data_IF_522203780380
#
_entry.id   IF_522203780380
#
_cell.length_a   1.000
_cell.length_b   1.000
_cell.length_c   1.000
_cell.angle_alpha   90.00
_cell.angle_beta   90.00
_cell.angle_gamma   90.00
#
_symmetry.space_group_name_H-M   'P 1'
#
loop_
_entity.id
_entity.type
_entity.pdbx_description
1 polymer ?
#
# COMPACT_ATOMS: atom_id res chain seq x y z
N UNK A 1 5.65 27.55 5.76
CA UNK A 1 6.23 26.49 5.73
C UNK A 1 6.49 25.31 6.59
N UNK A 2 6.90 25.96 8.12
CA UNK A 2 6.29 24.43 8.95
C UNK A 2 5.24 23.78 9.25
N UNK A 3 4.09 24.06 8.78
CA UNK A 3 3.16 23.92 8.59
C UNK A 3 2.92 22.31 7.35
N UNK A 4 3.13 23.05 6.59
CA UNK A 4 3.21 22.27 4.77
C UNK A 4 4.25 21.37 5.28
N UNK A 5 5.18 21.08 6.29
CA UNK A 5 6.50 20.38 6.08
C UNK A 5 5.55 19.26 7.19
N UNK A 6 5.09 19.49 8.13
CA UNK A 6 4.52 18.72 8.98
C UNK A 6 3.18 17.89 8.58
N UNK A 7 2.80 18.61 7.36
CA UNK A 7 1.56 17.73 6.61
C UNK A 7 2.32 16.96 5.81
N UNK A 8 3.16 17.41 5.17
CA UNK A 8 4.08 16.61 3.74
C UNK A 8 4.61 15.10 5.09
N UNK A 9 5.17 15.25 5.89
CA UNK A 9 5.67 14.61 7.08
C UNK A 9 4.40 13.22 7.62
N UNK A 10 2.88 13.80 7.67
CA UNK A 10 2.11 12.89 8.23
C UNK A 10 1.51 12.25 7.01
N UNK A 11 1.51 12.68 5.72
CA UNK A 11 0.74 12.43 4.36
C UNK A 11 1.86 10.96 4.41
N UNK A 12 2.87 11.45 3.90
CA UNK A 12 3.81 10.24 3.54
C UNK A 12 3.81 9.24 4.48
N UNK A 13 4.65 9.44 5.80
CA UNK A 13 4.14 8.43 6.88
C UNK A 13 2.83 7.83 7.47
N UNK A 14 1.79 7.87 6.73
CA UNK A 14 0.43 7.44 6.95
C UNK A 14 0.81 6.60 5.64
N UNK A 15 1.02 6.88 4.53
CA UNK A 15 0.57 6.47 3.52
C UNK A 15 1.97 5.03 3.44
N UNK A 16 2.81 5.21 4.15
CA UNK A 16 3.89 4.23 4.04
C UNK A 16 3.56 3.21 5.15
N UNK A 17 3.26 3.00 6.28
CA UNK A 17 2.38 2.31 7.10
C UNK A 17 1.27 1.58 6.43
N UNK A 18 0.27 2.56 5.87
CA UNK A 18 -0.95 2.20 5.56
C UNK A 18 -0.53 0.89 3.79
N UNK A 19 0.30 1.36 3.37
CA UNK A 19 0.73 0.48 2.47
C UNK A 19 1.33 -0.92 2.88
N UNK A 20 2.55 -0.91 3.97
CA UNK A 20 3.23 -1.96 4.03
C UNK A 20 1.95 -2.89 4.68
N UNK A 21 1.27 -2.42 5.71
CA UNK A 21 0.45 -2.95 6.37
C UNK A 21 -0.88 -3.56 5.36
N UNK A 22 -1.20 -2.73 3.79
CA UNK A 22 -2.23 -4.09 3.12
C UNK A 22 -1.12 -4.78 2.27
N UNK A 23 -0.23 -4.28 1.95
CA UNK A 23 0.64 -5.20 0.76
C UNK A 23 0.61 -6.81 1.81
N UNK A 24 1.45 -6.65 3.39
CA UNK A 24 1.48 -7.18 4.43
C UNK A 24 0.17 -8.18 4.44
N UNK A 25 -1.10 -7.68 4.59
CA UNK A 25 -2.61 -8.65 4.97
C UNK A 25 -3.28 -9.29 3.31
N UNK A 26 -2.30 -8.94 2.59
CA UNK A 26 -2.94 -9.07 0.99
C UNK A 26 -1.44 -10.39 0.66
N UNK A 27 -0.74 -10.68 0.83
CA UNK A 27 0.24 -11.73 1.02
C UNK A 27 -0.41 -12.64 2.04
N UNK A 28 0.02 -12.44 3.35
CA UNK A 28 -0.33 -12.87 4.14
C UNK A 28 -1.46 -13.70 3.87
N UNK A 29 -2.78 -13.55 3.42
CA UNK A 29 -4.05 -14.34 2.84
C UNK A 29 -3.70 -15.32 1.80
N UNK A 30 -2.82 -15.17 1.08
CA UNK A 30 -2.74 -15.62 -0.28
C UNK A 30 -2.00 -16.47 0.46
N UNK A 31 -0.92 -16.73 1.11
CA UNK A 31 0.28 -17.97 1.88
C UNK A 31 -0.86 -19.15 2.56
N UNK A 32 -1.83 -18.00 3.22
CA UNK A 32 -2.39 -18.97 3.80
C UNK A 32 -3.62 -19.68 3.34
N UNK A 33 -3.78 -19.21 2.15
CA UNK A 33 -4.94 -19.89 1.05
C UNK A 33 -4.05 -20.81 0.51
N UNK A 34 -2.76 -20.50 0.03
CA UNK A 34 -2.07 -21.70 -0.38
C UNK A 34 -1.30 -22.40 0.29
N UNK A 35 -1.54 -22.66 1.50
CA UNK A 35 -1.15 -23.64 2.60
C UNK A 35 -2.13 -24.80 3.29
N UNK A 36 -3.47 -23.85 3.01
CA UNK A 36 -4.89 -24.74 2.82
C UNK A 36 -5.27 -25.54 1.90
N UNK A 37 -4.86 -24.94 0.77
CA UNK A 37 -5.36 -25.42 -0.43
C UNK A 37 -4.67 -25.09 -1.63
N UNK A 38 -3.37 -26.02 -1.79
CA UNK A 38 -2.30 -26.29 -2.30
C UNK A 38 -3.13 -25.95 -3.79
N UNK A 39 -4.00 -26.57 -4.68
CA UNK A 39 -4.46 -26.65 -5.77
C UNK A 39 -5.08 -25.59 -5.84
N UNK A 40 -5.28 -24.27 -5.53
CA UNK A 40 -5.68 -22.70 -5.67
C UNK A 40 -3.93 -22.17 -6.01
N UNK A 41 -2.94 -22.59 -6.06
CA UNK A 41 -1.74 -21.75 -5.80
C UNK A 41 -1.94 -20.68 -7.34
N UNK A 42 -2.13 -21.18 -8.00
CA UNK A 42 -2.52 -20.26 -9.41
C UNK A 42 -3.42 -19.38 -9.28
N UNK A 43 -4.61 -19.40 -9.03
CA UNK A 43 -5.67 -18.62 -9.04
C UNK A 43 -5.57 -17.72 -7.53
N UNK A 44 -4.77 -17.98 -6.59
CA UNK A 44 -4.68 -17.16 -5.61
C UNK A 44 -3.07 -16.10 -5.52
N UNK A 45 -2.38 -16.76 -6.27
CA UNK A 45 -1.63 -15.96 -6.88
C UNK A 45 -2.32 -14.67 -7.81
N UNK A 46 -2.68 -15.07 -8.76
CA UNK A 46 -3.26 -14.25 -9.70
C UNK A 46 -4.09 -12.72 -8.86
N UNK A 47 -4.99 -14.00 -7.74
CA UNK A 47 -5.68 -12.20 -7.01
C UNK A 47 -4.45 -11.66 -6.54
N UNK A 48 -3.39 -11.99 -5.74
CA UNK A 48 -2.81 -11.43 -5.30
C UNK A 48 -2.16 -10.06 -5.95
N UNK A 49 -1.82 -10.95 -7.33
CA UNK A 49 -1.06 -9.78 -8.36
C UNK A 49 -1.80 -9.20 -8.52
N UNK A 50 -2.97 -8.83 -8.52
CA UNK A 50 -4.59 -7.85 -8.83
C UNK A 50 -4.68 -7.37 -7.75
N UNK A 51 -4.32 -7.52 -6.00
CA UNK A 51 -4.40 -6.85 -5.40
C UNK A 51 -3.29 -6.21 -4.73
N UNK A 52 -2.47 -6.56 -4.94
CA UNK A 52 -1.48 -5.36 -4.59
C UNK A 52 -0.88 -4.16 -5.23
N UNK A 53 -1.28 -4.16 -6.71
CA UNK A 53 -1.53 -2.74 -7.07
C UNK A 53 -2.40 -1.91 -6.54
N UNK A 54 -3.93 -2.73 -6.38
CA UNK A 54 -5.00 -2.08 -5.83
C UNK A 54 -4.81 -1.13 -4.31
N UNK A 55 -4.08 -2.16 -3.38
CA UNK A 55 -3.76 -1.88 -2.76
C UNK A 55 -2.69 -0.26 -2.00
N UNK A 56 -2.03 -0.70 -3.10
CA UNK A 56 -0.70 0.45 -3.30
C UNK A 56 -1.36 1.43 -4.10
N UNK A 57 -2.66 1.68 -4.66
CA UNK A 57 -2.82 2.65 -5.10
C UNK A 57 -3.47 4.27 -4.61
N UNK A 58 -3.46 4.17 -3.31
CA UNK A 58 -4.00 5.31 -2.57
C UNK A 58 -2.82 5.37 -1.96
N UNK A 59 -1.55 5.04 -0.86
CA UNK A 59 -0.78 5.36 -0.70
C UNK A 59 -0.05 5.78 -1.87
N UNK A 60 0.09 5.50 -3.08
CA UNK A 60 1.15 6.12 -4.01
C UNK A 60 0.53 7.39 -4.51
N UNK A 61 -0.89 7.85 -4.28
CA UNK A 61 -1.65 8.93 -4.33
C UNK A 61 -1.55 9.51 -3.15
N UNK A 62 -1.08 9.18 -2.17
CA UNK A 62 -0.85 10.64 -0.83
C UNK A 62 0.26 10.88 -1.12
N UNK A 63 1.41 9.96 -1.61
CA UNK A 63 2.96 10.61 -1.84
C UNK A 63 2.79 11.46 -2.90
N UNK A 64 1.91 11.92 -4.03
CA UNK A 64 1.87 12.58 -5.29
C UNK A 64 1.12 13.94 -4.35
N UNK A 65 0.41 13.57 -3.38
CA UNK A 65 -0.61 15.01 -2.44
C UNK A 65 0.78 15.78 -1.58
N UNK A 66 1.73 14.65 -1.09
CA UNK A 66 2.71 15.13 -0.20
C UNK A 66 3.99 15.71 -1.47
N UNK A 67 4.64 15.62 -2.19
CA UNK A 67 5.35 16.13 -3.27
C UNK A 67 4.41 17.53 -3.62
N UNK A 68 3.28 17.73 -4.15
CA UNK A 68 2.29 18.78 -4.67
C UNK A 68 2.42 19.55 -3.02
N UNK A 69 2.21 19.33 -2.00
CA UNK A 69 2.54 20.11 -0.92
C UNK A 69 3.99 20.23 -0.89
N UNK A 70 4.48 19.64 -0.85
CA UNK A 70 6.27 20.07 -0.82
C UNK A 70 6.42 21.06 -1.39
N UNK A 71 5.76 21.04 -2.88
CA UNK A 71 6.25 22.13 -3.78
C UNK A 71 5.90 23.21 -3.48
N UNK A 72 4.90 23.67 -2.44
CA UNK A 72 4.17 24.90 -2.16
C UNK A 72 5.12 25.80 -0.55
N UNK A 73 6.33 24.58 -0.05
CA UNK A 73 7.38 25.46 0.73
C UNK A 73 8.29 26.05 0.11
#
# INVERSE_FOLDING_TARGET
MGTIAIAVGIVAGLAAIGGAFGVAMVVSATLNGVTRQPELRGPLQTIMFIGIPLVEALPIIAIVVAFLLFGQM
#
